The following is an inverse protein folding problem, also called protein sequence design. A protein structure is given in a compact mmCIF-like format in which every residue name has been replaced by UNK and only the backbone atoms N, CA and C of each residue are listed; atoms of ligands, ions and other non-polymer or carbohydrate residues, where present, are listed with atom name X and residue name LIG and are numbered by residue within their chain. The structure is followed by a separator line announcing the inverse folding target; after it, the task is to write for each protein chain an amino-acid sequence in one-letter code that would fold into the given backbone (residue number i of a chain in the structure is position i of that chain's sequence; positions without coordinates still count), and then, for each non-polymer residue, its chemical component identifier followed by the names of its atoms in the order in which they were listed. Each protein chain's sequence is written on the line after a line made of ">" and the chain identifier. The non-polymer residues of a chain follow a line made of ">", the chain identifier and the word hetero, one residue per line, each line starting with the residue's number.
data_IF_369573165240
#
_entry.id   IF_369573165240
#
_cell.length_a   1.000
_cell.length_b   1.000
_cell.length_c   1.000
_cell.angle_alpha   90.00
_cell.angle_beta   90.00
_cell.angle_gamma   90.00
#
_symmetry.space_group_name_H-M   'P 1'
#
loop_
_entity.id
_entity.type
_entity.pdbx_description
1 polymer ?
#
# COMPACT_ATOMS: atom_id res chain seq x y z
N UNK A 1 -1.15 16.15 -23.79
CA UNK A 1 -2.26 15.36 -23.01
C UNK A 1 -1.49 15.47 -21.00
N UNK A 2 -2.29 15.75 -20.52
CA UNK A 2 -1.78 16.23 -18.74
C UNK A 2 -1.88 14.94 -18.50
N UNK A 3 -0.57 14.50 -17.41
CA UNK A 3 -0.55 13.17 -16.57
C UNK A 3 -1.34 12.85 -15.79
N UNK A 4 -2.22 11.69 -15.74
CA UNK A 4 -3.31 11.33 -14.70
C UNK A 4 -3.19 11.30 -13.36
N UNK A 5 -3.85 12.22 -12.29
CA UNK A 5 -3.71 12.54 -11.23
C UNK A 5 -3.09 11.43 -10.55
N UNK A 6 -1.75 11.86 -9.83
CA UNK A 6 -1.61 10.39 -8.60
C UNK A 6 -1.21 11.13 -7.42
N UNK A 7 -1.71 9.98 -6.16
CA UNK A 7 -1.17 10.39 -4.70
C UNK A 7 -0.23 9.94 -4.78
N UNK A 8 1.21 9.61 -3.75
CA UNK A 8 2.29 9.41 -3.66
C UNK A 8 2.22 9.82 -2.26
N UNK A 9 2.53 8.97 -1.52
CA UNK A 9 2.55 8.41 0.05
C UNK A 9 4.15 7.47 0.55
N UNK A 10 4.51 7.93 1.18
CA UNK A 10 5.15 7.02 2.15
C UNK A 10 4.83 7.18 3.73
N UNK A 11 5.21 6.13 4.25
CA UNK A 11 5.19 5.77 5.51
C UNK A 11 6.23 6.46 7.00
N UNK A 12 6.44 7.28 7.46
CA UNK A 12 7.38 8.30 8.50
C UNK A 12 7.12 8.74 9.76
N UNK A 13 7.96 8.37 10.59
CA UNK A 13 8.26 8.73 11.99
C UNK A 13 8.59 10.28 11.58
N UNK A 14 7.72 11.21 12.15
CA UNK A 14 7.76 12.51 12.14
C UNK A 14 8.77 13.26 13.73
N UNK A 15 8.67 12.39 14.46
CA UNK A 15 9.01 13.08 16.03
C UNK A 15 9.39 11.86 16.76
N UNK A 16 10.28 12.53 17.54
CA UNK A 16 10.75 11.54 18.74
C UNK A 16 12.39 11.30 18.06
N UNK A 17 13.17 10.02 19.18
CA UNK A 17 14.26 9.55 18.73
C UNK A 17 14.92 8.87 17.55
N UNK A 18 13.28 8.20 16.95
CA UNK A 18 13.44 7.61 15.24
C UNK A 18 12.66 8.49 14.25
N UNK A 19 12.82 10.11 14.87
CA UNK A 19 12.00 10.77 13.76
C UNK A 19 13.19 10.81 12.52
N UNK A 20 12.79 10.49 10.86
CA UNK A 20 13.16 10.19 10.22
C UNK A 20 13.32 9.03 9.57
N UNK A 21 12.85 8.05 10.14
CA UNK A 21 12.74 6.44 9.72
C UNK A 21 11.03 6.22 8.98
N UNK A 22 11.52 5.45 8.06
CA UNK A 22 10.87 5.92 6.27
C UNK A 22 10.68 4.29 6.05
N UNK A 23 9.50 3.91 5.50
CA UNK A 23 9.26 3.24 4.48
C UNK A 23 8.00 2.90 3.27
N UNK A 24 8.62 2.52 2.10
CA UNK A 24 7.73 2.59 1.11
C UNK A 24 7.93 3.76 0.36
N UNK A 25 7.19 3.92 -1.26
CA UNK A 25 7.39 4.78 -2.36
C UNK A 25 6.11 5.06 -2.59
N UNK A 26 4.81 4.85 -2.03
CA UNK A 26 3.42 4.09 -2.77
C UNK A 26 3.00 5.19 -3.83
N UNK A 27 2.28 4.66 -4.71
CA UNK A 27 2.14 5.62 -6.17
C UNK A 27 0.34 5.03 -6.15
N UNK A 28 -0.47 5.68 -5.89
CA UNK A 28 -1.99 5.45 -6.28
C UNK A 28 -2.38 6.26 -7.80
N UNK A 29 -2.95 5.82 -8.52
CA UNK A 29 -3.27 6.38 -9.90
C UNK A 29 -4.47 6.17 -10.60
N UNK A 30 -5.06 6.31 -11.09
CA UNK A 30 -6.62 5.72 -12.17
C UNK A 30 -6.59 5.62 -13.69
N UNK A 31 -7.08 5.14 -14.06
CA UNK A 31 -7.10 5.11 -15.51
C UNK A 31 -8.16 4.14 -16.21
N UNK A 32 -9.26 4.85 -16.33
CA UNK A 32 -10.46 4.63 -17.00
C UNK A 32 -11.54 4.70 -15.51
N UNK A 33 -11.45 3.33 -15.38
CA UNK A 33 -12.54 2.75 -13.88
C UNK A 33 -11.57 1.97 -13.53
N UNK A 34 -10.18 1.96 -13.75
CA UNK A 34 -9.30 0.75 -12.79
C UNK A 34 -8.68 2.13 -11.97
N UNK A 35 -8.30 1.20 -10.81
CA UNK A 35 -7.44 1.75 -9.43
C UNK A 35 -6.21 1.10 -9.55
N UNK A 36 -5.17 1.59 -9.21
CA UNK A 36 -3.49 0.94 -9.09
C UNK A 36 -3.16 1.69 -7.75
N UNK A 37 -2.33 0.35 -7.69
CA UNK A 37 -0.87 0.91 -6.39
C UNK A 37 -0.04 0.59 -7.01
N UNK A 38 1.24 0.59 -6.70
CA UNK A 38 2.62 -0.31 -7.07
C UNK A 38 3.37 0.97 -5.98
N UNK A 39 4.44 0.11 -5.97
CA UNK A 39 6.03 0.82 -5.49
C UNK A 39 6.18 1.83 -6.37
N UNK A 40 7.60 2.81 -6.11
CA UNK A 40 7.05 4.10 -6.83
C UNK A 40 8.35 3.48 -7.94
N UNK A 41 9.22 4.65 -8.53
CA UNK A 41 9.95 4.50 -10.05
C UNK A 41 9.30 3.48 -11.09
N UNK A 42 9.49 2.37 -10.73
CA UNK A 42 9.57 1.51 -11.71
C UNK A 42 8.97 0.32 -10.63
N UNK A 43 7.76 -0.39 -10.66
CA UNK A 43 7.22 -1.32 -10.13
C UNK A 43 7.16 -2.59 -10.66
N UNK A 44 7.87 -3.80 -10.01
CA UNK A 44 8.18 -4.96 -10.47
C UNK A 44 6.72 -5.48 -10.66
N UNK A 45 5.88 -5.51 -9.21
CA UNK A 45 4.78 -5.78 -8.71
C UNK A 45 3.97 -4.17 -8.51
N UNK A 46 2.18 -4.59 -8.93
CA UNK A 46 1.23 -3.80 -8.89
C UNK A 46 0.12 -4.51 -8.66
N UNK A 47 -0.54 -4.06 -7.45
CA UNK A 47 -2.14 -4.01 -7.23
C UNK A 47 -2.92 -3.30 -8.09
N UNK A 48 -4.12 -4.07 -8.47
CA UNK A 48 -4.93 -3.43 -9.40
C UNK A 48 -6.82 -3.89 -9.63
N UNK A 49 -7.24 -2.98 -9.23
CA UNK A 49 -8.93 -2.91 -9.24
C UNK A 49 -9.18 -2.38 -10.01
N UNK A 50 -10.01 -3.66 -11.40
CA UNK A 50 -10.56 -3.24 -12.63
C UNK A 50 -11.82 -2.88 -12.71
N UNK A 51 -12.31 -2.18 -12.52
CA UNK A 51 -13.50 -1.07 -12.34
C UNK A 51 -14.05 -1.84 -10.70
N UNK A 52 -15.32 -2.76 -11.31
CA UNK A 52 -16.16 -3.15 -10.31
C UNK A 52 -15.97 -5.00 -9.95
N UNK A 53 -14.89 -5.24 -11.27
CA UNK A 53 -14.92 -7.08 -11.46
C UNK A 53 -13.80 -7.85 -10.99
N UNK A 54 -12.65 -6.66 -10.82
CA UNK A 54 -11.22 -7.60 -9.96
C UNK A 54 -10.32 -7.14 -9.52
N UNK A 55 -9.84 -7.40 -8.33
CA UNK A 55 -8.61 -7.04 -7.89
C UNK A 55 -8.19 -7.96 -8.73
N UNK A 56 -6.49 -7.60 -8.44
CA UNK A 56 -5.39 -8.24 -8.60
C UNK A 56 -4.09 -7.83 -8.29
N UNK A 57 -3.21 -8.62 -7.79
CA UNK A 57 -1.80 -8.58 -7.60
C UNK A 57 -0.77 -8.93 -8.62
N UNK A 58 -0.58 -8.75 -9.52
CA UNK A 58 0.21 -8.62 -10.72
C UNK A 58 1.91 -8.45 -10.73
N UNK A 59 2.67 -9.22 -11.40
CA UNK A 59 3.89 -8.66 -11.85
C UNK A 59 3.55 -7.53 -13.42
N UNK A 60 4.33 -6.50 -13.07
CA UNK A 60 4.18 -5.98 -14.26
C UNK A 60 4.59 -5.96 -15.44
N UNK A 61 4.14 -5.60 -16.54
CA UNK A 61 4.65 -6.56 -17.95
C UNK A 61 5.50 -6.11 -18.25
N UNK A 62 6.38 -4.81 -18.01
CA UNK A 62 7.95 -4.64 -17.76
C UNK A 62 8.12 -5.41 -17.15
N UNK A 63 8.12 -5.96 -15.87
CA UNK A 63 9.14 -6.60 -15.38
C UNK A 63 9.01 -8.15 -15.82
N UNK A 64 7.57 -8.59 -16.12
CA UNK A 64 7.71 -9.79 -16.37
C UNK A 64 8.36 -10.25 -17.83
N UNK A 65 8.62 -9.43 -18.73
CA UNK A 65 9.28 -9.64 -19.82
C UNK A 65 10.96 -9.33 -19.79
N UNK A 66 11.52 -8.73 -18.55
CA UNK A 66 12.48 -8.40 -18.33
C UNK A 66 13.52 -9.55 -17.92
N UNK A 67 14.85 -9.60 -17.85
CA UNK A 67 15.45 -10.66 -17.40
C UNK A 67 15.45 -10.94 -16.12
N UNK A 68 15.21 -10.40 -15.43
CA UNK A 68 14.37 -10.25 -13.73
C UNK A 68 12.63 -10.43 -13.34
N UNK A 69 12.83 -10.93 -14.51
CA UNK A 69 11.13 -11.88 -13.95
C UNK A 69 10.91 -12.54 -13.18
N UNK A 70 10.04 -12.56 -12.20
CA UNK A 70 9.97 -13.41 -11.08
C UNK A 70 9.16 -14.37 -10.94
N UNK A 71 8.28 -14.23 -12.55
CA UNK A 71 7.38 -15.22 -12.93
C UNK A 71 7.81 -16.12 -13.64
N UNK A 72 7.43 -17.26 -13.47
CA UNK A 72 8.20 -18.11 -14.85
C UNK A 72 7.56 -17.85 -16.18
N UNK A 73 8.13 -18.13 -17.00
CA UNK A 73 7.85 -17.99 -18.52
C UNK A 73 6.04 -18.42 -18.85
N UNK A 74 5.48 -18.05 -19.21
CA UNK A 74 4.12 -18.98 -19.45
C UNK A 74 2.70 -19.27 -18.39
N UNK A 75 3.59 -19.19 -16.87
CA UNK A 75 2.43 -18.54 -16.19
C UNK A 75 1.98 -17.32 -16.41
N UNK A 76 0.57 -16.85 -15.46
CA UNK A 76 -0.06 -15.72 -15.47
C UNK A 76 0.54 -14.91 -14.76
N UNK A 77 0.51 -13.62 -15.51
CA UNK A 77 1.34 -12.44 -14.38
C UNK A 77 0.60 -12.16 -13.30
N UNK A 78 -0.81 -12.37 -13.13
CA UNK A 78 -1.76 -11.84 -12.29
C UNK A 78 -2.14 -13.53 -11.14
N UNK A 79 -0.84 -13.90 -10.43
CA UNK A 79 -1.19 -15.27 -9.86
C UNK A 79 -2.37 -14.85 -8.30
N UNK A 80 -2.29 -13.84 -8.18
CA UNK A 80 -3.74 -13.36 -7.59
C UNK A 80 -4.65 -12.67 -7.44
N UNK A 81 -5.96 -13.18 -7.66
CA UNK A 81 -7.29 -12.36 -8.58
C UNK A 81 -8.36 -12.91 -7.36
N UNK A 82 -9.37 -11.65 -7.01
CA UNK A 82 -10.86 -11.80 -5.63
C UNK A 82 -11.59 -10.69 -6.62
N UNK A 83 -12.47 -11.38 -5.97
CA UNK A 83 -13.64 -10.18 -5.91
C UNK A 83 -13.63 -9.11 -5.03
N UNK A 84 -13.71 -7.82 -5.50
CA UNK A 84 -13.76 -6.64 -4.80
C UNK A 84 -14.33 -6.72 -3.45
N UNK A 85 -14.34 -5.89 -2.44
CA UNK A 85 -15.33 -6.29 -1.09
C UNK A 85 -16.75 -5.09 -1.21
N UNK A 86 -17.79 -5.25 -0.96
CA UNK A 86 -19.32 -4.72 -1.11
C UNK A 86 -18.76 -3.29 -0.98
N UNK A 87 -19.83 -2.42 -1.39
CA UNK A 87 -19.82 -1.24 -0.92
C UNK A 87 -20.75 -1.00 0.77
N UNK A 88 -20.36 -1.08 1.36
CA UNK A 88 -21.11 -0.48 2.35
C UNK A 88 -21.35 1.10 2.81
N UNK A 89 -22.42 1.89 3.34
CA UNK A 89 -22.44 3.11 3.12
C UNK A 89 -21.99 3.61 1.78
N UNK A 90 -21.85 3.23 0.86
CA UNK A 90 -21.61 4.26 -0.47
C UNK A 90 -19.84 4.15 -0.47
N UNK A 91 -19.21 3.04 0.29
CA UNK A 91 -17.77 3.18 0.46
C UNK A 91 -17.30 1.76 0.56
N UNK A 92 -16.27 1.49 -0.22
CA UNK A 92 -15.59 -0.03 -0.18
C UNK A 92 -14.06 0.12 0.02
N UNK A 93 -12.71 -0.55 0.97
CA UNK A 93 -11.91 -0.24 0.70
C UNK A 93 -11.33 -1.22 -0.42
N UNK A 94 -10.75 -0.33 -1.59
CA UNK A 94 -10.09 -1.12 -2.87
C UNK A 94 -8.54 -1.64 -2.12
N UNK A 95 -8.33 -0.76 -1.35
CA UNK A 95 -6.52 -1.37 -0.84
C UNK A 95 -6.59 -1.22 0.45
N UNK A 96 -5.52 -2.26 0.96
CA UNK A 96 -5.21 -1.47 2.33
C UNK A 96 -3.48 -1.47 2.53
N UNK A 97 -2.87 -1.24 2.73
CA UNK A 97 -1.31 -0.78 2.96
C UNK A 97 -1.13 -0.84 4.67
N UNK A 98 -0.45 -2.02 5.53
CA UNK A 98 -0.40 -2.36 6.54
C UNK A 98 1.20 -1.92 6.79
N UNK A 99 1.65 -1.31 7.50
CA UNK A 99 3.18 -0.94 7.89
C UNK A 99 3.13 -0.79 9.43
N UNK A 100 4.30 -1.88 10.28
CA UNK A 100 4.89 -1.68 11.32
C UNK A 100 5.96 -1.28 11.27
N UNK A 101 6.08 -0.65 12.71
CA UNK A 101 6.75 0.63 12.96
C UNK A 101 8.51 0.02 12.27
N UNK A 102 8.67 -2.08 12.87
CA UNK A 102 9.80 -2.78 12.62
C UNK A 102 10.73 -2.73 10.73
N UNK A 103 9.38 -2.28 10.19
CA UNK A 103 9.89 -2.30 9.05
C UNK A 103 10.69 -0.69 8.34
N UNK A 104 10.38 0.39 9.40
CA UNK A 104 11.03 1.63 8.95
C UNK A 104 12.30 1.68 9.06
N UNK A 105 13.46 2.12 7.99
CA UNK A 105 14.69 2.29 7.96
C UNK A 105 15.21 3.78 7.20
N UNK A 106 16.23 3.62 7.35
CA UNK A 106 16.46 5.88 7.11
C UNK A 106 16.62 5.52 5.68
N UNK A 107 15.75 6.37 4.95
CA UNK A 107 15.53 6.90 3.64
C UNK A 107 14.83 8.87 3.73
N UNK A 108 15.07 9.30 2.94
CA UNK A 108 14.62 10.44 2.88
C UNK A 108 13.60 10.70 1.71
N UNK A 109 12.42 10.80 2.29
CA UNK A 109 11.11 10.96 1.46
C UNK A 109 11.69 12.49 0.35
N UNK A 110 11.04 12.45 -0.88
CA UNK A 110 11.00 14.02 -1.75
C UNK A 110 9.60 14.18 -1.44
N UNK A 111 10.22 15.55 -1.55
CA UNK A 111 9.31 16.82 -1.55
C UNK A 111 7.61 16.43 -2.02
N UNK A 112 7.56 15.28 -3.06
CA UNK A 112 6.77 15.20 -3.70
C UNK A 112 5.40 14.12 -3.18
N UNK A 113 6.02 13.29 -2.46
CA UNK A 113 5.54 12.14 -1.26
C UNK A 113 4.71 12.80 -0.37
N UNK A 114 3.30 12.83 -0.24
CA UNK A 114 2.58 13.14 1.28
C UNK A 114 3.29 11.99 1.87
N UNK A 115 3.19 12.30 3.39
CA UNK A 115 3.39 11.65 4.61
C UNK A 115 2.21 11.23 5.19
N UNK A 116 2.50 9.67 5.47
CA UNK A 116 1.74 9.29 6.68
C UNK A 116 2.22 9.02 8.23
N UNK A 117 1.82 9.64 8.89
CA UNK A 117 2.34 9.59 10.09
C UNK A 117 2.27 7.98 10.84
N UNK A 118 3.90 7.46 10.88
CA UNK A 118 3.60 6.44 11.52
C UNK A 118 3.70 6.70 13.16
N UNK A 119 3.29 6.28 14.13
CA UNK A 119 3.98 6.41 15.49
C UNK A 119 4.97 5.45 15.77
N UNK A 120 5.88 5.81 16.85
CA UNK A 120 6.95 5.19 17.51
C UNK A 120 6.94 4.02 18.18
N UNK A 121 5.64 3.26 18.30
CA UNK A 121 5.18 2.23 18.40
C UNK A 121 5.05 0.61 18.30
N UNK A 122 5.30 -0.23 18.85
CA UNK A 122 5.07 -1.12 18.58
C UNK A 122 3.99 -2.28 18.63
N UNK A 123 2.99 -2.13 19.35
CA UNK A 123 1.92 -2.34 19.40
C UNK A 123 0.99 -1.83 18.41
N UNK A 124 1.51 -1.46 17.28
CA UNK A 124 0.79 -0.19 16.05
C UNK A 124 1.06 -1.14 14.88
N UNK A 125 -0.04 -1.16 14.49
CA UNK A 125 0.14 -0.93 12.70
C UNK A 125 -0.86 0.03 11.81
N UNK A 126 0.23 1.06 11.33
CA UNK A 126 -0.52 2.21 10.72
C UNK A 126 -0.80 1.70 9.02
N UNK A 127 -1.99 1.89 8.68
CA UNK A 127 -2.75 1.57 7.29
C UNK A 127 -2.82 2.94 6.54
N UNK A 128 -2.61 2.51 5.44
CA UNK A 128 -2.63 3.68 4.06
C UNK A 128 -4.55 2.58 3.95
N UNK A 129 -5.50 3.73 3.66
CA UNK A 129 -6.75 2.41 3.00
C UNK A 129 -7.06 3.22 2.06
N UNK A 130 -6.72 2.84 1.10
CA UNK A 130 -7.00 3.33 -0.50
C UNK A 130 -9.00 2.51 -0.64
N UNK A 131 -9.55 4.17 0.01
CA UNK A 131 -10.95 4.11 -0.17
C UNK A 131 -11.43 3.99 -1.67
N UNK A 132 -12.61 3.87 -2.28
CA UNK A 132 -13.53 3.97 -3.36
C UNK A 132 -15.04 4.35 -2.97
N UNK A 133 -15.36 5.06 -3.46
CA UNK A 133 -16.89 5.73 -3.56
C UNK A 133 -17.56 5.55 -4.40
N UNK A 134 -19.16 5.08 -4.03
CA UNK A 134 -20.39 5.33 -5.36
C UNK A 134 -20.69 6.85 -5.86
N UNK A 135 -20.62 6.89 -6.99
CA UNK A 135 -20.99 8.43 -7.29
C UNK A 135 -22.46 8.89 -6.83
N UNK A 136 -21.68 9.91 -6.28
CA UNK A 136 -22.62 10.68 -5.28
C UNK A 136 -22.75 10.58 -3.28
N UNK A 137 -21.45 9.87 -3.32
CA UNK A 137 -21.36 9.72 -1.88
C UNK A 137 -20.33 10.82 -1.75
N UNK A 138 -20.23 11.36 -0.25
CA UNK A 138 -19.56 12.21 0.21
C UNK A 138 -18.11 11.61 0.49
N UNK A 139 -17.40 12.73 0.28
CA UNK A 139 -15.60 12.03 0.75
C UNK A 139 -15.29 12.74 1.94
N UNK A 140 -14.73 12.39 2.90
CA UNK A 140 -13.16 12.53 3.68
C UNK A 140 -12.96 13.94 3.63
N UNK A 141 -12.41 15.10 3.88
CA UNK A 141 -11.77 16.70 3.96
C UNK A 141 -10.62 15.73 4.56
N UNK A 142 -9.36 16.57 4.41
CA UNK A 142 -8.00 16.66 5.36
C UNK A 142 -8.27 17.08 6.63
N UNK A 143 -7.84 16.65 7.62
CA UNK A 143 -6.55 15.58 7.23
C UNK A 143 -6.77 14.32 7.36
N UNK A 144 -8.51 13.56 6.99
CA UNK A 144 -8.45 12.30 7.51
C UNK A 144 -7.89 11.70 5.85
N UNK A 145 -7.61 12.11 4.98
CA UNK A 145 -7.47 12.42 3.37
C UNK A 145 -5.67 12.56 3.27
N UNK A 146 -4.88 11.74 2.86
CA UNK A 146 -3.60 11.35 2.37
C UNK A 146 -3.99 12.33 0.54
N UNK A 147 -3.37 13.62 0.39
CA UNK A 147 -3.27 13.95 -0.90
C UNK A 147 -4.84 14.70 -1.92
N UNK A 148 -4.94 14.23 -3.09
CA UNK A 148 -5.87 14.32 -4.00
C UNK A 148 -6.44 13.43 -3.76
N UNK A 149 -8.57 13.37 -4.31
CA UNK A 149 -9.15 12.60 -4.83
C UNK A 149 -8.93 12.29 -5.89
N UNK A 150 -8.95 10.69 -6.72
CA UNK A 150 -8.95 10.51 -7.51
C UNK A 150 -9.94 10.42 -8.51
N UNK A 151 -10.26 10.72 -9.75
CA UNK A 151 -11.97 10.24 -10.04
C UNK A 151 -11.82 9.47 -11.37
N UNK A 152 -12.92 8.15 -11.04
CA UNK A 152 -12.74 7.41 -12.14
C UNK A 152 -14.16 8.14 -13.58
N UNK A 153 -13.37 7.54 -14.81
CA UNK A 153 -14.47 7.88 -15.47
C UNK A 153 -16.27 7.64 -15.42
N UNK A 154 -16.30 6.78 -14.54
CA UNK A 154 -17.85 6.38 -13.90
C UNK A 154 -18.37 7.61 -12.93
N UNK A 155 -17.52 8.44 -12.68
CA UNK A 155 -17.92 9.30 -11.68
C UNK A 155 -17.57 8.59 -10.14
N UNK A 156 -17.52 7.29 -9.91
CA UNK A 156 -16.35 6.95 -8.40
C UNK A 156 -15.26 8.04 -8.35
N UNK A 157 -15.14 7.96 -7.22
CA UNK A 157 -13.66 8.93 -6.61
C UNK A 157 -13.13 8.00 -5.41
N UNK A 158 -11.81 7.77 -5.73
CA UNK A 158 -10.92 6.99 -4.73
C UNK A 158 -10.08 8.20 -3.92
N UNK A 159 -9.66 7.62 -2.85
CA UNK A 159 -8.74 8.90 -1.91
C UNK A 159 -7.97 7.97 -1.32
N UNK A 160 -6.74 8.23 -0.34
CA UNK A 160 -6.07 7.47 0.27
C UNK A 160 -6.55 8.27 1.80
N UNK A 161 -6.40 7.02 2.93
CA UNK A 161 -7.63 7.15 3.64
C UNK A 161 -5.98 7.03 5.05
N UNK A 162 -6.04 7.62 6.40
CA UNK A 162 -4.85 7.06 7.23
C UNK A 162 -6.31 6.32 8.03
N UNK A 163 -4.86 5.33 8.72
CA UNK A 163 -5.79 4.57 9.84
C UNK A 163 -4.89 3.82 10.73
N UNK A 164 -5.05 3.52 11.91
CA UNK A 164 -4.36 2.46 12.56
C UNK A 164 -5.14 0.82 13.10
N UNK A 165 -4.19 0.05 13.79
CA UNK A 165 -4.98 -0.85 14.05
C UNK A 165 -3.76 -1.54 15.57
N UNK A 166 -4.58 -1.88 17.20
CA UNK A 166 -3.53 -2.08 17.76
C UNK A 166 -3.31 -3.26 17.64
N UNK A 167 -1.90 -3.88 17.42
CA UNK A 167 -1.40 -5.05 17.78
C UNK A 167 -0.91 -5.44 19.10
N UNK A 168 -0.95 -7.12 19.15
CA UNK A 168 -0.39 -7.30 20.51
C UNK A 168 0.91 -6.97 20.58
N UNK A 169 1.16 -6.04 22.04
CA UNK A 169 2.67 -6.09 21.85
C UNK A 169 3.43 -7.05 21.82
N UNK A 170 4.12 -6.55 21.09
CA UNK A 170 5.34 -7.45 20.84
C UNK A 170 6.76 -6.67 21.20
N UNK A 171 7.41 -7.38 22.10
CA UNK A 171 9.51 -7.03 22.08
C UNK A 171 9.25 -5.96 21.21
N UNK A 172 10.52 -4.86 21.23
CA UNK A 172 10.82 -4.12 20.03
C UNK A 172 12.01 -5.19 19.50
N UNK A 173 11.95 -5.39 18.08
CA UNK A 173 12.55 -6.14 17.18
C UNK A 173 14.26 -4.72 16.99
N UNK A 174 15.59 -5.59 16.56
CA UNK A 174 16.55 -4.85 15.94
C UNK A 174 15.75 -3.97 15.04
N UNK A 175 16.93 -2.95 14.74
CA UNK A 175 16.23 -2.04 13.30
C UNK A 175 17.08 -3.03 12.03
N UNK A 176 15.37 -3.04 11.54
CA UNK A 176 15.73 -4.15 10.41
C UNK A 176 16.85 -3.78 8.81
N UNK A 177 17.20 -4.63 8.27
CA UNK A 177 18.77 -4.55 7.36
C UNK A 177 17.54 -4.60 5.99
N UNK A 178 16.30 -4.70 5.88
CA UNK A 178 15.48 -4.74 4.61
C UNK A 178 14.26 -4.86 4.99
N UNK A 179 12.86 -4.88 4.04
CA UNK A 179 11.52 -4.64 4.21
C UNK A 179 10.97 -5.97 3.16
N UNK A 180 10.15 -6.54 3.59
CA UNK A 180 9.42 -7.57 2.70
C UNK A 180 8.43 -7.00 2.73
N UNK A 181 7.59 -7.29 1.13
CA UNK A 181 6.41 -6.99 1.06
C UNK A 181 5.19 -8.49 0.82
N UNK A 182 4.55 -8.48 1.81
CA UNK A 182 3.75 -9.47 1.96
C UNK A 182 1.77 -8.94 1.50
N UNK A 183 1.67 -10.07 0.31
CA UNK A 183 0.15 -9.55 -0.52
C UNK A 183 -0.85 -9.94 0.70
N UNK A 184 -1.90 -9.76 0.94
CA UNK A 184 -2.74 -10.02 2.25
C UNK A 184 -3.99 -10.48 0.72
N UNK A 185 -4.56 -11.36 1.87
CA UNK A 185 -5.51 -11.89 0.62
C UNK A 185 -6.91 -12.02 1.78
N UNK A 186 -7.73 -11.89 1.28
CA UNK A 186 -9.17 -12.18 2.05
C UNK A 186 -9.96 -13.14 1.99
N UNK A 187 -10.17 -14.28 2.53
CA UNK A 187 -10.70 -15.53 2.65
C UNK A 187 -9.44 -16.83 2.55
N UNK A 188 -8.42 -16.07 2.18
CA UNK A 188 -6.66 -17.02 2.87
C UNK A 188 -6.19 -16.20 4.40
N UNK A 189 -5.98 -15.01 3.90
CA UNK A 189 -5.70 -14.51 5.41
C UNK A 189 -6.91 -13.74 5.59
N UNK A 190 -6.54 -13.54 7.34
CA UNK A 190 -7.89 -12.82 8.36
C UNK A 190 -7.74 -11.84 7.96
N UNK A 191 -8.19 -11.15 7.03
CA UNK A 191 -8.35 -9.47 6.31
C UNK A 191 -9.42 -9.27 5.78
N UNK A 192 -10.29 -8.01 5.57
CA UNK A 192 -11.39 -7.93 5.27
C UNK A 192 -11.61 -7.20 4.01
N UNK A 193 -10.03 -6.95 3.81
CA UNK A 193 -10.00 -6.38 2.56
C UNK A 193 -8.39 -6.56 1.99
N UNK A 194 -8.55 -6.84 0.19
CA UNK A 194 -6.78 -7.18 0.04
C UNK A 194 -6.10 -5.71 0.37
N UNK A 195 -4.73 -6.50 0.01
CA UNK A 195 -3.33 -5.37 0.86
C UNK A 195 -2.05 -5.79 0.37
N UNK A 196 -1.39 -5.30 1.14
CA UNK A 196 0.12 -5.36 1.39
C UNK A 196 0.17 -5.09 2.76
N UNK A 197 0.82 -6.04 3.41
CA UNK A 197 2.06 -6.03 5.03
C UNK A 197 3.42 -5.89 4.49
N UNK A 198 3.60 -4.82 5.26
CA UNK A 198 5.10 -4.43 5.21
C UNK A 198 5.73 -4.59 6.05
N UNK A 199 6.78 -5.63 6.20
CA UNK A 199 7.17 -6.15 7.79
C UNK A 199 8.74 -5.51 7.59
N UNK A 200 9.72 -5.76 8.80
CA UNK A 200 11.24 -5.35 8.85
C UNK A 200 11.23 -6.75 8.44
N UNK A 201 12.72 -6.83 8.14
CA UNK A 201 13.05 -8.20 7.76
C UNK A 201 14.59 -7.73 9.06
N UNK A 202 14.89 -8.96 9.49
CA UNK A 202 15.77 -9.19 10.50
C UNK A 202 17.02 -10.23 9.81
N UNK A 203 18.30 -9.81 9.39
CA UNK A 203 19.34 -10.98 9.97
C UNK A 203 19.88 -11.11 11.23
N UNK A 204 19.83 -12.64 12.10
CA UNK A 204 20.67 -12.96 13.11
C UNK A 204 22.37 -12.04 12.26
N UNK A 205 22.59 -12.03 13.67
CA UNK A 205 24.20 -11.89 13.30
C UNK A 205 24.98 -13.50 13.73
N UNK A 206 25.53 -13.32 12.19
CA UNK A 206 26.14 -14.75 12.09
C UNK A 206 26.59 -14.91 13.53
N UNK A 207 26.33 -16.53 14.20
CA UNK A 207 27.07 -17.02 15.12
C UNK A 207 28.64 -17.05 15.61
N UNK A 208 28.80 -15.87 16.28
CA UNK A 208 29.80 -16.21 16.78
C UNK A 208 30.13 -17.09 17.10
N UNK A 209 30.88 -18.53 16.16
CA UNK A 209 31.65 -19.15 17.02
C UNK A 209 32.97 -18.94 17.30
#
# INVERSE_FOLDING_TARGET
>A
MGKSPRVRFAFRITDGPNAGLTVGRFIVWCHGNDTYIADGDVPSWKTSLHGEVAWRTAETKESNRSTDARLPEGVDRAPWKYAPPDFVGGHRRAFVIGVTRGALGRWTVPDRYETIQVRDRWDELTKANVWMSQPGTDIPDPPERVGPVLELTNGMRVWVGRGSEELEAIDPEPVPVSAIIEPQIPGVDDVTAPGILIRGVHLAPPDQE
#
